data_IF_347736812105
#
_entry.id   IF_347736812105
#
_cell.length_a   1.000
_cell.length_b   1.000
_cell.length_c   1.000
_cell.angle_alpha   90.00
_cell.angle_beta   90.00
_cell.angle_gamma   90.00
#
_symmetry.space_group_name_H-M   'P 1'
#
loop_
_entity.id
_entity.type
_entity.pdbx_description
1 polymer ?
#
# COMPACT_ATOMS: atom_id res chain seq x y z
N UNK A 1 9.66 8.11 7.22
CA UNK A 1 8.68 9.25 7.23
C UNK A 1 8.39 9.71 5.87
N UNK A 2 9.83 10.15 5.10
CA UNK A 2 9.65 10.51 3.76
C UNK A 2 8.83 9.35 2.86
N UNK A 3 9.70 7.84 3.03
CA UNK A 3 8.81 7.28 1.97
C UNK A 3 7.32 7.05 1.92
N UNK A 4 6.78 7.06 3.31
CA UNK A 4 5.36 7.22 3.36
C UNK A 4 4.90 7.97 2.87
N UNK A 5 4.95 9.10 2.71
CA UNK A 5 4.76 10.22 2.15
C UNK A 5 5.03 10.06 0.37
N UNK A 6 6.00 9.49 0.18
CA UNK A 6 5.70 9.31 -1.45
C UNK A 6 4.77 8.51 -1.84
N UNK A 7 4.46 7.43 -1.01
CA UNK A 7 4.06 5.74 -1.14
C UNK A 7 2.85 6.43 -1.64
N UNK A 8 2.30 7.35 -0.58
CA UNK A 8 0.75 7.91 -0.46
C UNK A 8 0.55 8.63 -1.49
N UNK A 9 1.81 9.40 -1.97
CA UNK A 9 1.82 10.61 -3.25
C UNK A 9 1.31 9.42 -4.54
N UNK A 10 2.43 8.35 -4.62
CA UNK A 10 1.71 7.44 -5.87
C UNK A 10 0.54 6.81 -5.37
N UNK A 11 -0.11 6.24 -4.32
CA UNK A 11 -1.63 6.00 -4.29
C UNK A 11 -2.45 6.98 -4.28
N UNK A 12 -2.05 8.14 -4.26
CA UNK A 12 -3.02 9.25 -4.35
C UNK A 12 -2.93 9.11 -6.57
N UNK A 13 -1.65 9.63 -6.68
CA UNK A 13 -1.82 9.92 -8.32
C UNK A 13 -2.59 8.47 -8.65
N UNK A 14 -2.67 7.37 -8.57
CA UNK A 14 -3.47 5.84 -8.72
C UNK A 14 -4.55 6.09 -8.91
N UNK A 15 -4.69 6.77 -7.68
CA UNK A 15 -6.98 6.83 -7.53
C UNK A 15 -7.23 7.90 -7.98
N UNK A 16 -6.59 9.35 -8.32
CA UNK A 16 -7.15 9.78 -9.20
C UNK A 16 -7.14 9.68 -10.82
N UNK A 17 -6.04 9.08 -10.78
CA UNK A 17 -5.17 8.97 -12.43
C UNK A 17 -6.29 7.48 -13.11
N UNK A 18 -6.42 6.76 -12.05
CA UNK A 18 -6.88 5.29 -12.63
C UNK A 18 -8.36 4.90 -12.16
N UNK A 19 -8.44 4.91 -11.22
CA UNK A 19 -9.89 4.79 -10.42
C UNK A 19 -10.68 5.81 -10.68
N UNK A 20 -10.36 7.21 -10.40
CA UNK A 20 -11.79 7.51 -9.95
C UNK A 20 -12.01 8.54 -11.55
N UNK A 21 -11.30 8.37 -12.19
CA UNK A 21 -11.90 9.12 -14.15
C UNK A 21 -13.16 8.34 -14.20
N UNK A 22 -14.48 8.61 -14.63
CA UNK A 22 -15.54 7.97 -15.30
C UNK A 22 -15.22 8.24 -16.43
N UNK A 23 -14.48 9.12 -17.33
CA UNK A 23 -13.90 8.95 -18.76
C UNK A 23 -12.58 7.46 -19.14
N UNK A 24 -12.23 7.25 -18.28
CA UNK A 24 -11.68 5.63 -18.22
C UNK A 24 -12.36 4.53 -18.38
N UNK A 25 -13.51 4.79 -17.21
CA UNK A 25 -14.83 3.93 -16.71
C UNK A 25 -15.14 3.75 -18.26
N UNK A 26 -15.40 5.10 -18.68
CA UNK A 26 -16.11 4.85 -20.10
C UNK A 26 -15.76 3.25 -21.24
N UNK A 27 -14.50 4.22 -21.22
CA UNK A 27 -13.67 3.87 -22.39
C UNK A 27 -13.03 1.71 -22.12
N UNK A 28 -13.36 1.18 -20.85
CA UNK A 28 -13.54 0.09 -20.37
C UNK A 28 -14.79 -0.67 -20.07
N UNK A 29 -16.01 0.24 -20.63
CA UNK A 29 -17.45 -0.83 -20.51
C UNK A 29 -17.68 -0.47 -22.68
N UNK A 30 -17.01 0.06 -23.17
CA UNK A 30 -17.26 0.16 -24.63
C UNK A 30 -17.13 -1.29 -24.84
N UNK A 31 -17.72 -1.64 -26.39
CA UNK A 31 -17.50 -2.11 -27.31
C UNK A 31 -15.94 -3.08 -28.02
N UNK A 32 -15.17 -1.79 -27.70
CA UNK A 32 -13.53 -1.25 -28.08
C UNK A 32 -13.00 -1.67 -26.96
N UNK A 33 -13.35 -2.34 -25.87
CA UNK A 33 -12.54 -2.48 -24.39
C UNK A 33 -11.04 -2.16 -24.93
N UNK A 34 -10.28 -1.59 -24.25
CA UNK A 34 -8.72 -1.34 -24.62
C UNK A 34 -8.27 -2.72 -23.82
N UNK A 35 -7.14 -3.15 -24.06
CA UNK A 35 -6.52 -4.65 -23.37
C UNK A 35 -6.02 -4.40 -21.65
N UNK A 36 -5.74 -3.27 -21.45
CA UNK A 36 -5.65 -2.81 -19.80
C UNK A 36 -6.60 -2.65 -18.96
N UNK A 37 -7.84 -2.58 -19.59
CA UNK A 37 -8.97 -2.66 -18.64
C UNK A 37 -9.24 -3.71 -17.61
N UNK A 38 -9.11 -5.24 -17.72
CA UNK A 38 -9.05 -6.23 -16.72
C UNK A 38 -7.86 -5.85 -15.57
N UNK A 39 -6.58 -4.99 -15.65
CA UNK A 39 -5.27 -4.80 -14.73
C UNK A 39 -6.14 -3.79 -14.23
N UNK A 40 -7.01 -2.55 -14.23
CA UNK A 40 -7.68 -1.59 -13.81
C UNK A 40 -8.51 -2.04 -12.90
N UNK A 41 -9.58 -3.31 -13.41
CA UNK A 41 -10.54 -3.66 -12.58
C UNK A 41 -10.01 -4.60 -11.86
N UNK A 42 -9.26 -5.05 -11.77
CA UNK A 42 -8.31 -6.48 -10.67
C UNK A 42 -7.77 -5.39 -9.61
N UNK A 43 -7.41 -4.21 -9.87
CA UNK A 43 -6.54 -2.84 -9.16
C UNK A 43 -7.44 -2.47 -8.39
N UNK A 44 -8.83 -1.97 -8.79
CA UNK A 44 -10.19 -1.56 -8.41
C UNK A 44 -10.53 -2.66 -6.84
N UNK A 45 -11.03 -3.92 -7.28
CA UNK A 45 -11.28 -4.87 -6.51
C UNK A 45 -10.12 -5.59 -5.46
N UNK A 46 -9.21 -5.42 -6.09
CA UNK A 46 -7.91 -5.17 -4.78
C UNK A 46 -8.10 -4.20 -3.51
N UNK A 47 -7.95 -3.25 -4.26
CA UNK A 47 -8.18 -2.13 -3.35
C UNK A 47 -9.47 -1.97 -2.61
N UNK A 48 -10.72 -2.70 -2.76
CA UNK A 48 -11.91 -2.78 -2.42
C UNK A 48 -11.95 -3.94 -1.53
N UNK A 49 -11.48 -4.47 -1.54
CA UNK A 49 -11.04 -5.69 -0.45
C UNK A 49 -9.93 -5.55 0.19
N UNK A 50 -9.53 -4.60 0.50
CA UNK A 50 -8.85 -3.72 1.26
C UNK A 50 -7.44 -4.80 1.62
N UNK A 51 -6.87 -4.99 0.32
CA UNK A 51 -6.11 -6.44 0.15
C UNK A 51 -4.38 -5.79 0.10
N UNK A 52 -4.67 -4.50 -0.17
CA UNK A 52 -3.43 -3.45 -0.06
C UNK A 52 -3.03 -3.36 2.15
N UNK A 53 -4.32 -2.92 2.91
CA UNK A 53 -4.05 -2.79 4.13
C UNK A 53 -3.95 -4.03 4.77
N UNK A 54 -4.30 -5.47 4.58
CA UNK A 54 -3.65 -6.45 4.74
C UNK A 54 -2.33 -7.24 4.64
N UNK A 55 -2.20 -6.61 3.00
CA UNK A 55 -0.89 -7.12 3.13
C UNK A 55 0.04 -6.02 4.14
N UNK A 56 0.04 -4.73 4.34
CA UNK A 56 0.70 -4.00 5.41
C UNK A 56 0.67 -4.40 6.56
N UNK A 57 -0.29 -4.78 6.73
CA UNK A 57 0.15 -5.24 8.21
C UNK A 57 0.24 -6.81 8.01
N UNK A 58 0.24 -7.88 7.44
CA UNK A 58 1.21 -8.85 7.52
C UNK A 58 2.30 -8.71 7.34
N UNK A 59 2.95 -7.90 6.23
CA UNK A 59 4.77 -7.55 6.29
C UNK A 59 4.43 -6.86 7.34
N UNK A 60 4.05 -6.11 8.29
CA UNK A 60 4.36 -5.37 9.71
C UNK A 60 4.66 -6.56 10.45
N UNK A 61 3.97 -7.65 10.94
CA UNK A 61 3.61 -8.53 12.00
C UNK A 61 5.07 -9.71 11.21
N UNK A 62 4.56 -9.60 10.47
CA UNK A 62 6.48 -10.78 9.96
C UNK A 62 7.43 -10.03 10.43
N UNK A 63 7.61 -8.25 10.36
CA UNK A 63 9.09 -7.84 10.64
C UNK A 63 9.41 -8.48 12.10
N UNK A 64 8.20 -8.96 13.19
CA UNK A 64 8.52 -9.61 14.73
C UNK A 64 9.24 -10.89 14.94
N UNK A 65 9.29 -11.80 13.57
CA UNK A 65 9.54 -12.72 13.42
C UNK A 65 10.86 -12.96 12.74
N UNK A 66 11.34 -12.12 12.35
CA UNK A 66 12.65 -11.69 11.64
C UNK A 66 13.72 -11.24 12.33
N UNK A 67 15.32 -11.72 11.61
CA UNK A 67 16.11 -11.12 12.39
C UNK A 67 16.29 -9.55 11.71
N UNK A 68 17.23 -9.11 12.39
CA UNK A 68 17.35 -7.37 12.20
C UNK A 68 16.96 -6.94 10.94
N UNK A 69 18.32 -7.78 10.15
CA UNK A 69 18.70 -7.12 8.29
C UNK A 69 17.29 -7.91 7.68
N UNK A 70 16.68 -8.92 8.03
CA UNK A 70 15.01 -8.84 7.57
C UNK A 70 13.88 -8.33 7.68
N UNK A 71 14.02 -7.93 9.22
CA UNK A 71 12.99 -6.94 9.76
C UNK A 71 13.29 -5.47 9.19
N UNK A 72 14.26 -4.74 9.01
CA UNK A 72 14.40 -4.05 8.21
C UNK A 72 13.52 -3.54 6.88
N UNK A 73 14.36 -4.42 6.02
CA UNK A 73 13.26 -4.56 4.91
C UNK A 73 12.02 -4.62 4.67
N UNK A 74 11.31 -5.49 5.35
CA UNK A 74 10.12 -6.00 5.25
C UNK A 74 9.59 -4.75 6.23
N UNK A 75 9.93 -3.74 6.80
CA UNK A 75 9.68 -2.55 7.95
C UNK A 75 9.63 -1.54 6.74
N UNK A 76 10.45 -1.19 6.07
CA UNK A 76 10.69 -0.39 4.82
C UNK A 76 9.41 -0.70 3.60
N UNK A 77 8.96 -2.33 3.42
CA UNK A 77 8.39 -2.71 2.58
C UNK A 77 6.57 -2.05 3.20
N UNK A 78 6.55 -2.95 4.72
CA UNK A 78 4.98 -2.83 5.09
C UNK A 78 4.89 -0.84 5.05
N UNK A 79 6.14 0.01 5.58
CA UNK A 79 5.55 1.48 5.48
C UNK A 79 5.30 2.05 3.98
N UNK A 80 5.63 1.70 2.78
CA UNK A 80 5.88 1.80 1.59
C UNK A 80 3.97 1.73 1.46
N UNK A 81 3.78 0.15 1.66
CA UNK A 81 2.30 -0.75 1.30
C UNK A 81 1.34 0.37 2.45
N UNK A 82 1.75 0.37 3.61
CA UNK A 82 0.76 1.07 4.73
C UNK A 82 0.43 2.76 4.02
N UNK A 83 1.84 3.50 3.55
CA UNK A 83 1.78 4.35 3.21
C UNK A 83 0.22 4.37 1.82
N UNK A 84 0.46 3.82 1.15
CA UNK A 84 0.04 3.74 -0.34
C UNK A 84 -1.98 3.64 0.02
N UNK A 85 -1.36 2.50 1.07
CA UNK A 85 -3.10 1.76 1.91
C UNK A 85 -4.35 2.98 2.52
N UNK A 86 -3.09 3.94 3.07
CA UNK A 86 -3.76 5.04 3.77
C UNK A 86 -4.43 5.80 2.47
N UNK A 87 -4.51 6.23 0.69
CA UNK A 87 -4.59 6.83 0.34
C UNK A 87 -5.94 6.23 -0.55
N UNK A 88 -5.78 4.73 -0.76
CA UNK A 88 -6.65 4.12 -1.56
C UNK A 88 -7.40 3.31 -0.89
N UNK A 89 -8.03 4.01 0.09
CA UNK A 89 -9.42 3.58 1.36
C UNK A 89 -9.14 2.67 1.88
N UNK A 90 -7.90 2.44 2.38
CA UNK A 90 -7.69 1.08 3.11
C UNK A 90 -7.07 1.20 4.39
N UNK A 91 -7.52 2.63 5.03
CA UNK A 91 -6.67 3.07 5.72
C UNK A 91 -6.86 2.57 7.09
N UNK A 92 -7.92 1.73 7.50
CA UNK A 92 -8.42 0.47 8.81
C UNK A 92 -7.23 -0.11 8.97
N UNK A 93 -7.33 -0.96 7.96
CA UNK A 93 -6.07 -2.06 7.92
C UNK A 93 -4.76 -1.62 8.01
N UNK A 94 -4.37 -0.45 7.06
CA UNK A 94 -2.73 -0.09 6.63
C UNK A 94 -2.68 0.40 7.86
N UNK A 95 -3.30 1.63 8.95
CA UNK A 95 -2.33 2.58 9.55
C UNK A 95 -1.89 1.63 10.68
N UNK A 96 -2.56 0.19 11.15
CA UNK A 96 -1.82 -0.45 12.18
C UNK A 96 -0.89 -0.82 11.92
N UNK A 97 -0.28 -1.58 10.33
CA UNK A 97 0.92 -2.29 9.96
C UNK A 97 1.66 -1.03 9.91
N UNK A 98 1.48 0.25 9.07
CA UNK A 98 2.18 1.46 9.10
C UNK A 98 3.19 1.44 10.42
N UNK A 99 2.27 1.86 11.55
CA UNK A 99 2.49 2.07 12.56
C UNK A 99 3.98 1.25 13.40
N UNK A 100 3.18 -0.07 13.38
CA UNK A 100 4.23 -1.00 13.61
C UNK A 100 5.35 -1.39 12.75
N UNK A 101 5.10 -1.19 11.73
CA UNK A 101 6.35 -0.95 10.75
C UNK A 101 7.98 0.39 11.13
N UNK A 102 6.96 1.28 11.84
CA UNK A 102 7.80 2.81 12.17
C UNK A 102 8.45 2.37 13.49
N UNK A 103 7.49 1.57 14.27
CA UNK A 103 7.61 1.55 15.87
C UNK A 103 9.04 0.31 16.10
N UNK A 104 8.76 -0.66 14.89
CA UNK A 104 9.80 -2.09 14.76
C UNK A 104 11.20 -0.97 14.12
N UNK A 105 11.28 -0.02 13.52
CA UNK A 105 12.59 0.43 12.80
C UNK A 105 12.98 1.53 14.14
N UNK A 106 12.06 2.33 14.77
CA UNK A 106 12.64 3.23 15.68
C UNK A 106 13.26 2.40 17.06
N UNK A 107 12.70 1.01 17.55
CA UNK A 107 13.23 -0.01 18.13
C UNK A 107 14.81 -0.92 17.89
N UNK A 108 14.96 -1.00 16.57
CA UNK A 108 16.20 -1.57 16.00
C UNK A 108 17.03 -0.63 15.88
N UNK A 109 16.70 0.94 15.97
CA UNK A 109 17.85 1.55 16.03
C UNK A 109 18.34 2.27 17.28
N UNK A 110 16.98 1.94 18.28
CA UNK A 110 17.49 2.39 19.77
C UNK A 110 18.58 1.23 20.37
N UNK A 111 18.47 0.27 19.70
CA UNK A 111 19.16 -1.15 20.15
C UNK A 111 20.78 -0.79 19.36
N UNK A 112 21.22 -0.33 18.62
CA UNK A 112 22.21 0.35 17.75
C UNK A 112 23.45 1.47 18.87
N UNK A 113 22.55 2.21 19.24
CA UNK A 113 22.83 3.40 20.21
C UNK A 113 23.47 2.95 21.34
#
# INVERSE_FOLDING_TARGET
>A
MILAALFAGIGYALRYGLVEPEAIGNMCKSAEAVWWCPVRTGFIVATEWNGLGYAATACALLTLALPRRGAVILAFIAMAIGGAGLVLYNATEAGPGLILALLRLAWIESRRA
#
